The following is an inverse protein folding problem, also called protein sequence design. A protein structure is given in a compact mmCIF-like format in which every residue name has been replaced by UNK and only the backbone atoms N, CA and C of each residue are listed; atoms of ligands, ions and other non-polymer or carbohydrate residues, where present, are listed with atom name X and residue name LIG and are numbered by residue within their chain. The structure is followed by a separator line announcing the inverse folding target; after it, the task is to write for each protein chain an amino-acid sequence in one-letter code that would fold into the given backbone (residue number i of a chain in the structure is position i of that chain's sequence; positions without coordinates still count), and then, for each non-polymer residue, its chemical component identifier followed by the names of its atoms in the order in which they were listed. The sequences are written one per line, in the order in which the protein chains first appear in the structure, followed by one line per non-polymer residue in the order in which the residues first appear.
data_IF_128225324923
#
_entry.id   IF_128225324923
#
_cell.length_a   1.000
_cell.length_b   1.000
_cell.length_c   1.000
_cell.angle_alpha   90.00
_cell.angle_beta   90.00
_cell.angle_gamma   90.00
#
_symmetry.space_group_name_H-M   'P 1'
#
loop_
_entity.id
_entity.type
_entity.pdbx_description
1 polymer ?
#
# COMPACT_ATOMS: atom_id res chain seq x y z
N UNK A 1 5.53 -8.56 -15.74
CA UNK A 1 4.72 -7.89 -15.05
C UNK A 1 5.96 -7.87 -14.14
N UNK A 2 5.35 -6.15 -12.92
CA UNK A 2 6.52 -5.88 -11.95
C UNK A 2 5.40 -6.07 -10.77
N UNK A 3 6.53 -6.57 -9.84
CA UNK A 3 5.53 -6.95 -8.25
C UNK A 3 6.92 -5.71 -7.60
N UNK A 4 5.86 -4.93 -7.08
CA UNK A 4 6.26 -3.87 -6.22
C UNK A 4 5.46 -4.16 -4.71
N UNK A 5 6.88 -4.35 -4.29
CA UNK A 5 6.72 -4.26 -2.58
C UNK A 5 7.26 -3.48 -1.71
N UNK A 6 6.16 -2.62 -1.11
CA UNK A 6 6.78 -1.33 0.11
C UNK A 6 6.65 -1.87 1.60
N UNK A 7 7.57 -1.70 2.58
CA UNK A 7 7.47 -2.29 4.22
C UNK A 7 7.38 -0.38 4.84
N UNK A 8 5.92 -0.50 4.96
CA UNK A 8 5.78 1.17 6.03
C UNK A 8 5.56 0.34 7.28
N UNK A 9 5.36 1.92 7.92
CA UNK A 9 5.57 1.92 9.59
C UNK A 9 4.70 3.06 9.76
N UNK A 10 3.92 2.74 11.23
CA UNK A 10 2.58 3.68 11.61
C UNK A 10 3.52 4.52 12.12
N UNK A 11 2.93 5.62 12.37
CA UNK A 11 3.35 6.92 12.74
C UNK A 11 3.22 6.90 14.22
N UNK A 12 4.18 7.74 14.82
CA UNK A 12 3.79 7.94 16.19
C UNK A 12 2.50 8.47 17.44
N UNK A 13 1.63 9.25 16.12
CA UNK A 13 0.98 9.76 16.54
C UNK A 13 -0.17 8.51 16.66
N UNK A 14 -0.62 7.82 15.48
CA UNK A 14 -1.30 6.37 15.53
C UNK A 14 -0.96 5.19 16.60
N UNK A 15 0.58 5.05 16.76
CA UNK A 15 0.79 3.91 18.05
C UNK A 15 0.47 4.73 19.40
N UNK A 16 0.69 6.29 19.94
CA UNK A 16 0.18 6.88 20.73
C UNK A 16 -1.28 6.54 21.16
N UNK A 17 -2.36 6.64 20.49
CA UNK A 17 -3.61 6.97 20.15
C UNK A 17 -3.53 5.15 19.94
N UNK A 18 -3.39 4.53 19.89
CA UNK A 18 -3.55 2.90 19.96
C UNK A 18 -5.10 2.72 18.78
N UNK A 19 -4.43 3.39 17.29
CA UNK A 19 -5.17 2.99 16.42
C UNK A 19 -4.79 2.43 15.41
N UNK A 20 -3.81 1.49 15.28
CA UNK A 20 -3.61 0.56 14.21
C UNK A 20 -4.74 0.05 13.77
N UNK A 21 -5.10 -0.88 14.10
CA UNK A 21 -6.33 -1.49 13.51
C UNK A 21 -7.43 -0.42 12.56
N UNK A 22 -7.44 0.70 13.24
CA UNK A 22 -8.45 1.73 12.23
C UNK A 22 -7.77 2.64 10.84
N UNK A 23 -6.23 2.76 11.08
CA UNK A 23 -5.25 2.88 10.14
C UNK A 23 -5.11 1.86 9.18
N UNK A 24 -5.09 0.74 9.26
CA UNK A 24 -5.05 -0.57 8.68
C UNK A 24 -6.23 -0.67 7.72
N UNK A 25 -7.28 -0.88 8.29
CA UNK A 25 -8.71 -0.63 7.91
C UNK A 25 -8.59 0.39 6.88
N UNK A 26 -8.50 1.51 6.88
CA UNK A 26 -8.34 2.79 6.30
C UNK A 26 -7.28 2.80 5.04
N UNK A 27 -6.52 1.99 5.23
CA UNK A 27 -5.38 2.20 4.09
C UNK A 27 -6.18 0.72 3.19
N UNK A 28 -6.39 -0.46 3.48
CA UNK A 28 -7.11 -1.02 2.85
C UNK A 28 -8.18 -0.67 2.42
N UNK A 29 -9.09 -0.24 2.42
CA UNK A 29 -10.26 0.65 1.86
C UNK A 29 -9.69 1.37 1.00
N UNK A 30 -8.77 2.02 1.03
CA UNK A 30 -7.92 3.24 -0.17
C UNK A 30 -7.17 2.28 -1.63
N UNK A 31 -6.26 1.46 -0.59
CA UNK A 31 -6.18 0.71 -1.51
C UNK A 31 -6.71 -0.13 -2.68
N UNK A 32 -7.50 -0.87 -2.48
CA UNK A 32 -8.97 -1.39 -2.86
C UNK A 32 -9.44 -0.10 -3.84
N UNK A 33 -9.23 0.73 -3.68
CA UNK A 33 -9.96 1.50 -4.49
C UNK A 33 -9.04 2.21 -5.67
N UNK A 34 -8.01 1.92 -5.56
CA UNK A 34 -6.59 2.29 -6.86
C UNK A 34 -7.14 1.64 -7.79
N UNK A 35 -7.35 -0.30 -7.20
CA UNK A 35 -7.38 -1.17 -8.70
C UNK A 35 -8.27 -0.52 -9.58
N UNK A 36 -8.58 -0.92 -11.37
CA UNK A 36 -9.20 -0.44 -11.89
C UNK A 36 -9.66 1.30 -11.69
N UNK A 37 -8.92 2.15 -11.06
CA UNK A 37 -9.01 3.02 -11.52
C UNK A 37 -7.45 3.80 -12.14
N UNK A 38 -6.47 3.04 -11.77
CA UNK A 38 -4.99 3.54 -12.00
C UNK A 38 -4.60 2.22 -13.18
N UNK A 39 -4.23 2.52 -14.46
CA UNK A 39 -4.07 2.14 -15.61
C UNK A 39 -2.80 1.38 -15.59
N UNK A 40 -3.04 0.03 -15.91
CA UNK A 40 -1.81 -0.90 -15.80
C UNK A 40 -1.66 -1.68 -14.07
N UNK A 41 -2.50 -1.15 -13.02
CA UNK A 41 -2.29 -1.78 -11.99
C UNK A 41 -3.11 -3.05 -11.84
N UNK A 42 -2.84 -3.81 -11.43
CA UNK A 42 -3.51 -5.34 -12.03
C UNK A 42 -4.04 -5.86 -10.58
N UNK A 43 -3.24 -5.53 -9.57
CA UNK A 43 -4.09 -6.09 -7.62
C UNK A 43 -3.15 -4.94 -7.00
N UNK A 44 -3.68 -4.68 -5.71
CA UNK A 44 -3.39 -3.61 -4.85
C UNK A 44 -3.56 -4.34 -3.66
N UNK A 45 -2.12 -4.53 -2.70
CA UNK A 45 -3.34 -4.88 -1.19
C UNK A 45 -2.11 -4.67 -0.21
N UNK A 46 -2.27 -4.36 1.08
CA UNK A 46 -1.73 -3.88 2.25
C UNK A 46 -2.34 -4.68 3.61
N UNK A 47 -1.43 -5.11 4.38
CA UNK A 47 -1.39 -5.99 5.19
C UNK A 47 -0.53 -5.65 6.74
N UNK A 48 -0.70 -6.52 7.64
CA UNK A 48 -0.29 -6.36 8.53
C UNK A 48 1.25 -7.06 8.54
N UNK A 49 2.44 -6.96 8.85
CA UNK A 49 3.77 -7.70 8.23
C UNK A 49 3.46 -8.29 9.94
N UNK A 50 3.33 -9.81 9.83
CA UNK A 50 3.47 -10.80 10.72
C UNK A 50 5.00 -11.29 11.30
N UNK A 51 5.88 -11.32 10.47
CA UNK A 51 7.21 -11.15 10.22
C UNK A 51 8.03 -11.28 11.29
N UNK A 52 7.76 -9.67 11.94
CA UNK A 52 8.39 -9.26 13.13
C UNK A 52 9.00 -8.24 12.44
N UNK A 53 10.21 -7.11 13.03
CA UNK A 53 10.69 -6.47 12.52
C UNK A 53 10.98 -5.13 12.72
N UNK A 54 11.52 -4.13 12.01
CA UNK A 54 10.78 -2.56 12.44
C UNK A 54 9.59 -2.02 11.53
N UNK A 55 9.45 -2.63 10.96
CA UNK A 55 8.07 -2.51 9.79
C UNK A 55 6.45 -2.96 9.97
N UNK A 56 5.59 -2.27 10.32
CA UNK A 56 4.25 -2.80 10.84
C UNK A 56 3.79 -3.17 9.63
N UNK A 57 3.67 -2.80 8.11
CA UNK A 57 2.69 -2.58 7.00
C UNK A 57 3.78 -3.45 6.25
N UNK A 58 2.73 -4.28 5.10
CA UNK A 58 3.51 -4.30 4.08
C UNK A 58 2.43 -4.01 2.89
N UNK A 59 3.51 -3.33 2.07
CA UNK A 59 2.04 -3.05 1.08
C UNK A 59 2.76 -3.92 -0.30
N UNK A 60 1.53 -4.63 -1.42
CA UNK A 60 2.22 -5.35 -2.63
C UNK A 60 1.32 -5.04 -3.38
N UNK A 61 1.95 -4.67 -4.69
CA UNK A 61 1.27 -4.75 -6.14
C UNK A 61 2.13 -4.94 -6.80
N UNK A 62 0.76 -5.55 -8.15
CA UNK A 62 1.41 -6.21 -9.44
C UNK A 62 1.08 -5.03 -10.42
N UNK A 63 2.22 -4.58 -11.34
CA UNK A 63 1.62 -3.69 -12.29
C UNK A 63 1.98 -4.53 -13.88
N UNK A 64 1.14 -3.75 -15.04
CA UNK A 64 1.69 -4.74 -16.47
C UNK A 64 3.13 -4.48 -16.47
N UNK A 65 3.74 -3.47 -16.48
CA UNK A 65 4.71 -3.46 -16.91
C UNK A 65 5.59 -2.30 -16.16
N UNK A 66 7.28 -2.01 -16.32
CA UNK A 66 7.75 -0.58 -15.88
C UNK A 66 7.28 0.81 -16.16
N UNK A 67 6.51 0.75 -16.86
CA UNK A 67 5.84 2.00 -17.71
C UNK A 67 4.71 2.09 -16.83
N UNK A 68 3.77 1.24 -16.30
CA UNK A 68 2.38 1.63 -15.64
C UNK A 68 3.15 1.43 -14.00
N UNK A 69 4.60 0.71 -13.61
CA UNK A 69 5.13 0.91 -12.18
C UNK A 69 5.22 3.03 -12.18
N UNK A 70 6.11 3.29 -13.24
CA UNK A 70 6.34 4.80 -13.14
C UNK A 70 4.89 5.56 -13.05
N UNK A 71 3.75 4.87 -13.95
CA UNK A 71 2.58 5.72 -13.94
C UNK A 71 1.91 5.97 -12.48
N UNK A 72 2.02 4.92 -12.16
CA UNK A 72 1.56 4.40 -11.00
C UNK A 72 2.07 5.61 -9.94
N UNK A 73 3.52 5.81 -9.59
CA UNK A 73 4.05 6.31 -8.49
C UNK A 73 3.99 7.53 -8.64
N UNK A 74 3.51 8.34 -9.70
CA UNK A 74 3.14 9.46 -10.00
C UNK A 74 1.74 9.97 -10.16
N UNK A 75 1.02 9.11 -9.69
CA UNK A 75 -0.71 9.49 -9.65
C UNK A 75 -1.40 9.93 -8.61
N UNK A 76 -2.30 10.82 -8.59
CA UNK A 76 -2.47 11.21 -7.57
C UNK A 76 -3.30 10.39 -6.48
N UNK A 77 -3.66 9.33 -6.43
CA UNK A 77 -4.86 8.50 -5.98
C UNK A 77 -3.29 7.93 -4.89
N UNK A 78 -2.05 7.94 -5.55
CA UNK A 78 -0.86 7.05 -4.64
C UNK A 78 -0.50 8.01 -3.88
N UNK A 79 -0.38 9.22 -4.18
CA UNK A 79 0.03 10.59 -3.24
C UNK A 79 -0.34 10.37 -1.88
#
# INVERSE_FOLDING_TARGET
MIRHILFWKYTDTVKAEHKEAEALAFLQKSVATMVGHIDGLRCAEINANTAGGEYDLVFYSELRDADALQAFQNHPLHI
#
